data_IF_166714722405
#
_entry.id   IF_166714722405
#
_cell.length_a   1.000
_cell.length_b   1.000
_cell.length_c   1.000
_cell.angle_alpha   90.00
_cell.angle_beta   90.00
_cell.angle_gamma   90.00
#
_symmetry.space_group_name_H-M   'P 1'
#
loop_
_entity.id
_entity.type
_entity.pdbx_description
1 polymer ?
#
# COMPACT_ATOMS: atom_id res chain seq x y z
N UNK A 1 -19.14 -18.46 -20.07
CA UNK A 1 -19.38 -17.82 -19.17
C UNK A 1 -18.89 -17.60 -18.03
N UNK A 2 -20.07 -18.44 -16.74
CA UNK A 2 -19.45 -19.01 -15.63
C UNK A 2 -19.79 -18.01 -14.62
N UNK A 3 -20.93 -17.13 -14.86
CA UNK A 3 -21.79 -15.99 -14.45
C UNK A 3 -23.00 -16.22 -14.00
N UNK A 4 -23.49 -16.06 -12.27
CA UNK A 4 -24.72 -16.38 -12.04
C UNK A 4 -25.96 -16.15 -12.88
N UNK A 5 -26.73 -16.91 -13.16
CA UNK A 5 -27.98 -16.60 -13.65
C UNK A 5 -29.15 -16.49 -12.86
N UNK A 6 -29.88 -15.18 -13.03
CA UNK A 6 -30.69 -14.44 -12.55
C UNK A 6 -32.10 -14.95 -12.92
N UNK A 7 -33.13 -15.58 -11.84
CA UNK A 7 -33.73 -16.05 -11.50
C UNK A 7 -35.05 -14.94 -12.34
N UNK A 8 -34.94 -14.13 -11.92
CA UNK A 8 -35.55 -12.75 -12.68
C UNK A 8 -35.55 -12.61 -14.29
N UNK A 9 -34.42 -12.48 -14.15
CA UNK A 9 -33.97 -12.41 -15.51
C UNK A 9 -32.72 -10.87 -15.76
N UNK A 10 -32.85 -10.63 -14.70
CA UNK A 10 -32.14 -9.20 -14.71
C UNK A 10 -31.66 -9.17 -13.41
N UNK A 11 -30.63 -9.27 -12.21
CA UNK A 11 -30.08 -8.79 -11.12
C UNK A 11 -30.57 -7.29 -10.83
N UNK A 12 -31.40 -6.50 -12.19
CA UNK A 12 -32.11 -5.38 -10.66
C UNK A 12 -33.41 -5.43 -10.92
N UNK A 13 -34.45 -6.68 -11.00
CA UNK A 13 -35.66 -7.67 -10.47
C UNK A 13 -35.51 -7.87 -9.09
N UNK A 14 -34.47 -8.54 -8.92
CA UNK A 14 -34.08 -9.45 -7.25
C UNK A 14 -33.69 -8.01 -6.15
N UNK A 15 -34.14 -8.67 -5.08
CA UNK A 15 -33.87 -8.03 -3.86
C UNK A 15 -32.01 -8.06 -3.53
N UNK A 16 -32.01 -7.81 -2.53
CA UNK A 16 -30.51 -7.10 -2.05
C UNK A 16 -30.31 -8.84 -2.02
N UNK A 17 -28.89 -9.16 -2.28
CA UNK A 17 -28.45 -10.77 -1.64
C UNK A 17 -26.88 -10.61 -1.93
N UNK A 18 -26.29 -11.75 -1.10
CA UNK A 18 -25.01 -11.63 -0.76
C UNK A 18 -24.45 -12.71 -2.15
N UNK A 19 -23.73 -12.47 -2.89
CA UNK A 19 -22.43 -13.52 -3.71
C UNK A 19 -21.96 -13.65 -2.43
N UNK A 20 -21.37 -15.34 -2.59
CA UNK A 20 -19.97 -16.29 -2.18
C UNK A 20 -18.71 -15.78 -2.85
N UNK A 21 -17.92 -15.88 -1.82
CA UNK A 21 -16.35 -15.13 -2.05
C UNK A 21 -15.84 -15.88 -3.08
N UNK A 22 -16.77 -17.09 -3.59
CA UNK A 22 -15.73 -18.01 -5.17
C UNK A 22 -16.68 -17.46 -6.26
N UNK A 23 -17.97 -17.34 -6.09
CA UNK A 23 -18.47 -16.92 -7.26
C UNK A 23 -18.17 -14.75 -7.29
N UNK A 24 -17.86 -14.50 -6.63
CA UNK A 24 -17.47 -12.81 -6.87
C UNK A 24 -15.70 -12.80 -6.82
N UNK A 25 -14.93 -14.06 -6.90
CA UNK A 25 -13.92 -13.41 -7.66
C UNK A 25 -13.79 -14.16 -9.13
N UNK A 26 -15.34 -14.62 -9.79
CA UNK A 26 -15.08 -14.51 -11.29
C UNK A 26 -15.46 -13.03 -11.82
N UNK A 27 -16.26 -12.44 -10.88
CA UNK A 27 -16.52 -10.90 -11.32
C UNK A 27 -15.26 -9.84 -11.15
N UNK A 28 -14.38 -10.29 -10.58
CA UNK A 28 -13.13 -9.77 -10.26
C UNK A 28 -11.90 -9.87 -11.46
N UNK A 29 -11.93 -11.15 -11.67
CA UNK A 29 -11.27 -11.82 -12.75
C UNK A 29 -11.33 -10.87 -14.06
N UNK A 30 -12.50 -10.68 -14.46
CA UNK A 30 -12.90 -9.90 -15.36
C UNK A 30 -12.82 -8.44 -15.47
N UNK A 31 -12.35 -7.65 -14.14
CA UNK A 31 -11.96 -6.70 -14.76
C UNK A 31 -10.12 -6.30 -14.52
N UNK A 32 -9.70 -7.49 -14.73
CA UNK A 32 -8.15 -7.59 -15.09
C UNK A 32 -8.25 -7.36 -17.01
N UNK A 33 -9.01 -7.78 -17.25
CA UNK A 33 -8.96 -8.11 -18.78
C UNK A 33 -9.15 -6.30 -19.22
N UNK A 34 -9.99 -5.65 -18.62
CA UNK A 34 -9.80 -3.94 -18.84
C UNK A 34 -8.79 -3.26 -18.83
N UNK A 35 -7.53 -3.78 -18.08
CA UNK A 35 -6.43 -3.24 -17.92
C UNK A 35 -5.25 -4.43 -18.90
N UNK A 36 -5.74 -3.46 -20.54
CA UNK A 36 -4.21 -3.65 -21.23
C UNK A 36 -2.93 -3.57 -20.28
N UNK A 37 -2.03 -4.48 -20.51
CA UNK A 37 -0.63 -4.68 -20.04
C UNK A 37 -0.07 -4.33 -21.00
N UNK A 38 1.18 -3.31 -21.52
CA UNK A 38 1.31 -2.48 -22.15
C UNK A 38 2.61 -4.25 -23.02
N UNK A 39 3.02 -3.77 -24.19
CA UNK A 39 3.72 -5.21 -24.71
C UNK A 39 4.72 -5.10 -23.61
N UNK A 40 4.81 -6.79 -23.75
CA UNK A 40 6.34 -7.09 -23.08
C UNK A 40 7.40 -7.42 -24.39
N UNK A 41 8.22 -6.54 -24.04
CA UNK A 41 9.48 -5.91 -25.02
C UNK A 41 10.29 -4.86 -24.46
N UNK A 42 10.85 -5.15 -23.83
CA UNK A 42 12.49 -4.29 -23.20
C UNK A 42 12.58 -4.93 -21.80
N UNK A 43 13.73 -6.16 -21.72
CA UNK A 43 14.46 -6.79 -20.71
C UNK A 43 15.66 -5.67 -21.01
N UNK A 44 15.90 -5.43 -19.62
CA UNK A 44 17.65 -5.05 -19.54
C UNK A 44 17.93 -3.34 -19.79
N UNK A 45 17.15 -2.72 -19.21
CA UNK A 45 17.69 -1.25 -19.06
C UNK A 45 17.78 -0.04 -18.03
N UNK A 46 16.87 -0.79 -16.67
CA UNK A 46 16.57 -0.17 -15.48
C UNK A 46 18.09 0.64 -14.44
N UNK A 47 19.04 -0.08 -14.37
CA UNK A 47 19.92 0.27 -13.77
C UNK A 47 19.99 1.68 -13.43
N UNK A 48 20.83 2.63 -14.86
CA UNK A 48 21.02 3.98 -14.61
C UNK A 48 19.95 4.69 -14.58
N UNK A 49 18.52 4.38 -14.54
CA UNK A 49 17.54 5.60 -14.21
C UNK A 49 17.18 5.31 -12.37
N UNK A 50 17.71 4.64 -11.40
CA UNK A 50 17.72 4.48 -10.52
C UNK A 50 18.96 5.71 -9.81
N UNK A 51 20.54 5.28 -10.08
CA UNK A 51 21.45 6.28 -10.33
C UNK A 51 21.18 7.49 -10.80
N UNK A 52 20.36 7.92 -11.41
CA UNK A 52 20.25 8.81 -12.19
C UNK A 52 19.26 9.83 -11.07
N UNK A 53 18.38 9.13 -10.85
CA UNK A 53 17.23 9.61 -9.79
C UNK A 53 18.31 10.37 -8.71
N UNK A 54 19.06 9.09 -8.01
CA UNK A 54 19.43 9.32 -6.71
C UNK A 54 20.61 10.62 -7.37
N UNK A 55 21.23 10.65 -8.57
CA UNK A 55 21.92 12.18 -8.78
C UNK A 55 21.50 12.87 -8.82
N UNK A 56 20.75 13.17 -9.38
CA UNK A 56 19.85 14.44 -9.83
C UNK A 56 19.65 14.73 -8.69
N UNK A 57 18.74 14.08 -7.54
CA UNK A 57 18.01 14.28 -6.46
C UNK A 57 19.63 15.18 -5.37
N UNK A 58 20.25 14.58 -5.63
CA UNK A 58 21.67 14.81 -4.46
C UNK A 58 21.88 16.17 -4.60
N UNK A 59 22.07 16.61 -6.49
CA UNK A 59 22.55 17.60 -6.95
C UNK A 59 21.47 19.29 -6.80
N UNK A 60 20.11 18.62 -6.52
CA UNK A 60 19.00 19.56 -6.47
C UNK A 60 18.96 19.48 -4.31
N UNK A 61 18.99 18.75 -3.67
CA UNK A 61 19.77 18.80 -2.15
C UNK A 61 20.58 20.06 -2.14
N UNK A 62 21.92 19.21 -2.82
CA UNK A 62 23.17 20.43 -2.53
C UNK A 62 23.13 21.70 -3.13
N UNK A 63 22.06 22.10 -3.87
CA UNK A 63 22.01 23.45 -4.39
C UNK A 63 21.29 24.40 -3.48
N UNK A 64 20.40 24.04 -2.57
CA UNK A 64 19.95 24.60 -1.56
C UNK A 64 20.26 24.92 -0.28
N UNK A 65 21.80 24.08 0.28
CA UNK A 65 22.16 23.99 1.48
C UNK A 65 22.95 24.95 1.72
N UNK A 66 23.15 26.71 1.24
CA UNK A 66 24.53 27.12 0.88
C UNK A 66 23.95 28.26 2.30
N UNK A 67 22.79 27.93 2.92
CA UNK A 67 22.58 29.46 3.55
C UNK A 67 22.21 29.00 4.93
N UNK A 68 21.30 28.11 5.31
CA UNK A 68 20.98 27.77 6.81
C UNK A 68 21.35 26.26 7.16
N UNK A 69 21.72 25.77 8.22
CA UNK A 69 22.29 24.85 9.28
C UNK A 69 20.75 24.08 9.90
N UNK A 70 19.36 24.42 9.38
CA UNK A 70 18.25 23.51 10.27
C UNK A 70 17.74 22.70 9.69
N UNK A 71 17.77 21.63 10.91
CA UNK A 71 17.21 20.14 10.65
C UNK A 71 16.05 20.38 9.56
N UNK A 72 15.19 21.24 9.48
CA UNK A 72 13.81 21.22 8.15
C UNK A 72 14.64 20.84 6.96
N UNK A 73 15.84 20.76 6.47
CA UNK A 73 16.14 19.91 5.10
C UNK A 73 16.68 18.26 5.22
N UNK A 74 16.72 17.93 6.84
CA UNK A 74 16.66 16.64 6.50
C UNK A 74 15.36 15.41 6.57
N UNK A 75 14.45 16.14 5.77
CA UNK A 75 13.36 15.73 5.45
C UNK A 75 13.48 13.91 4.64
N UNK A 76 13.47 13.08 5.77
CA UNK A 76 12.90 11.98 5.50
C UNK A 76 14.12 11.46 4.18
N UNK A 77 15.09 10.85 4.63
CA UNK A 77 16.04 10.15 3.09
C UNK A 77 15.76 9.21 2.90
N UNK A 78 14.05 8.20 3.44
CA UNK A 78 13.97 7.43 3.10
C UNK A 78 12.57 7.53 1.85
N UNK A 79 11.94 8.86 2.03
CA UNK A 79 11.20 9.03 1.08
C UNK A 79 11.36 9.15 -0.80
N UNK A 80 13.20 9.06 -0.52
CA UNK A 80 13.24 9.27 -1.99
C UNK A 80 13.45 7.37 -2.43
N UNK A 81 13.60 7.13 -1.41
CA UNK A 81 14.11 4.97 -1.73
C UNK A 81 12.78 4.55 -1.66
N UNK A 82 11.83 4.65 -2.09
CA UNK A 82 10.72 4.18 -2.03
C UNK A 82 10.48 4.07 -3.68
N UNK A 83 9.94 2.45 -3.94
CA UNK A 83 9.52 1.52 -4.94
C UNK A 83 8.04 2.42 -5.70
N UNK A 84 8.23 1.65 -7.28
CA UNK A 84 6.79 1.70 -7.72
C UNK A 84 6.06 0.66 -7.15
N UNK A 85 4.74 0.91 -6.54
CA UNK A 85 4.10 0.03 -5.93
C UNK A 85 2.42 0.46 -6.19
N UNK A 86 1.31 -0.56 -6.32
CA UNK A 86 0.31 0.04 -7.18
C UNK A 86 -1.00 -0.47 -5.25
N UNK A 87 -1.82 -0.14 -5.31
CA UNK A 87 -3.08 -0.07 -4.54
C UNK A 87 -4.06 -1.15 -4.91
N UNK A 88 -4.23 -1.94 -4.74
CA UNK A 88 -5.58 -2.85 -5.37
C UNK A 88 -6.21 -3.53 -4.75
N UNK A 89 -6.76 -4.24 -5.21
CA UNK A 89 -8.07 -5.68 -4.35
C UNK A 89 -6.90 -6.84 -4.39
N UNK A 90 -6.80 -7.48 -3.20
CA UNK A 90 -6.37 -8.76 -2.94
C UNK A 90 -7.17 -9.68 -2.81
N UNK A 91 -6.42 -11.03 -2.68
CA UNK A 91 -6.72 -12.42 -3.03
C UNK A 91 -7.01 -12.38 -0.95
N UNK A 92 -5.56 -11.95 -0.27
CA UNK A 92 -5.72 -12.41 1.10
C UNK A 92 -6.44 -11.61 1.85
N UNK A 93 -6.27 -10.03 1.82
CA UNK A 93 -7.22 -9.08 2.29
C UNK A 93 -7.80 -8.08 2.03
N UNK A 94 -9.10 -7.68 2.07
CA UNK A 94 -10.23 -6.58 1.26
C UNK A 94 -8.78 -5.90 -0.37
N UNK A 95 -7.99 -5.43 0.47
CA UNK A 95 -6.96 -4.18 0.07
C UNK A 95 -5.33 -5.31 -0.36
N UNK A 96 -4.86 -4.74 -0.92
CA UNK A 96 -3.33 -5.18 -1.11
C UNK A 96 -2.30 -4.11 -1.52
N UNK A 97 -0.71 -4.33 -1.40
CA UNK A 97 -0.18 -3.42 -2.43
C UNK A 97 0.65 -4.38 -3.05
N UNK A 98 1.10 -3.70 -4.00
CA UNK A 98 1.62 -4.93 -5.30
C UNK A 98 2.11 -4.50 -5.86
N UNK A 99 4.41 -4.53 -5.78
CA UNK A 99 5.18 -3.97 -6.75
C UNK A 99 5.01 -3.70 -8.40
N UNK A 100 5.13 -2.97 -8.78
CA UNK A 100 4.74 -2.48 -10.14
C UNK A 100 6.33 -2.61 -10.86
N UNK A 101 7.63 -2.88 -10.09
CA UNK A 101 9.17 -3.27 -10.70
C UNK A 101 9.32 -3.86 -10.03
N UNK A 102 10.53 -4.85 -10.36
CA UNK A 102 11.17 -5.75 -9.81
C UNK A 102 12.08 -5.34 -8.32
N UNK A 103 11.69 -6.19 -7.18
CA UNK A 103 12.71 -5.12 -6.45
C UNK A 103 13.85 -6.59 -6.09
N UNK A 104 15.43 -6.53 -6.06
CA UNK A 104 16.28 -7.36 -5.43
C UNK A 104 15.88 -7.43 -3.63
N UNK A 105 16.38 -8.73 -3.38
CA UNK A 105 16.77 -9.17 -2.19
C UNK A 105 17.55 -8.34 -1.36
N UNK A 106 16.84 -7.60 0.17
CA UNK A 106 17.54 -6.77 1.07
C UNK A 106 17.46 -5.33 0.26
N UNK A 107 16.74 -4.96 -0.45
CA UNK A 107 16.12 -3.67 -1.11
C UNK A 107 14.79 -2.54 -0.04
N UNK A 108 15.20 -1.98 0.09
CA UNK A 108 14.30 -0.82 0.82
C UNK A 108 13.13 -0.44 -0.09
N UNK A 109 11.93 -0.57 0.18
CA UNK A 109 10.65 -0.71 -0.21
C UNK A 109 9.22 0.15 -0.41
N UNK A 110 9.21 0.70 1.00
CA UNK A 110 8.56 1.56 1.57
C UNK A 110 8.54 1.95 3.57
N UNK A 111 8.77 3.03 3.60
CA UNK A 111 8.13 3.12 5.08
C UNK A 111 7.50 3.20 5.51
N UNK A 112 7.41 2.69 6.62
CA UNK A 112 5.50 3.11 7.61
C UNK A 112 5.48 3.59 8.05
N UNK A 113 4.85 4.68 7.51
CA UNK A 113 4.38 6.28 8.20
C UNK A 113 2.94 5.93 8.44
N UNK A 114 2.99 6.64 10.10
CA UNK A 114 1.46 7.15 10.54
C UNK A 114 1.62 7.98 11.86
N UNK A 115 1.05 7.95 13.22
CA UNK A 115 1.17 9.25 13.96
C UNK A 115 2.15 7.65 15.30
N UNK A 116 3.10 8.86 15.68
CA UNK A 116 4.12 8.14 16.62
C UNK A 116 2.94 8.44 18.28
N UNK A 117 3.19 7.26 18.81
CA UNK A 117 1.37 7.12 20.16
C UNK A 117 2.71 6.08 21.12
N UNK A 118 2.35 6.57 21.99
CA UNK A 118 2.95 5.76 23.41
C UNK A 118 1.72 4.48 23.50
N UNK A 119 2.24 3.22 23.83
CA UNK A 119 1.66 2.16 24.48
C UNK A 119 0.08 2.46 25.02
N UNK A 120 -0.12 3.22 26.73
CA UNK A 120 -1.75 3.31 26.67
C UNK A 120 -2.28 4.06 25.85
N UNK A 121 -2.07 4.69 24.56
CA UNK A 121 -2.57 5.41 23.87
C UNK A 121 -2.79 4.11 22.81
N UNK A 122 -2.11 3.50 22.17
CA UNK A 122 -2.36 2.12 21.70
C UNK A 122 -3.93 1.88 21.97
N UNK A 123 -3.73 0.98 23.51
CA UNK A 123 -4.82 0.44 24.14
C UNK A 123 -5.86 1.12 24.37
N UNK A 124 -5.58 2.42 24.12
CA UNK A 124 -7.13 3.12 24.19
C UNK A 124 -7.60 3.80 22.72
N UNK A 125 -6.76 4.07 22.01
CA UNK A 125 -7.40 3.61 20.67
C UNK A 125 -8.06 1.98 19.76
N UNK A 126 -7.40 0.88 20.19
CA UNK A 126 -7.71 0.27 19.74
C UNK A 126 -9.04 -0.52 20.27
N UNK A 127 -9.31 0.00 21.26
CA UNK A 127 -10.90 -0.45 22.15
C UNK A 127 -11.95 0.87 21.39
N UNK A 128 -11.29 1.86 20.95
CA UNK A 128 -12.12 2.78 20.29
C UNK A 128 -12.29 2.70 19.10
N UNK A 129 -11.40 2.21 18.34
CA UNK A 129 -11.91 1.49 17.05
C UNK A 129 -12.70 -0.12 16.50
N UNK A 130 -12.51 -0.71 17.44
CA UNK A 130 -13.07 -1.81 17.65
C UNK A 130 -14.83 -1.22 18.24
N UNK A 131 -14.78 -0.33 18.79
CA UNK A 131 -16.40 0.19 19.11
C UNK A 131 -16.93 1.18 18.18
N UNK A 132 -16.38 1.83 17.22
CA UNK A 132 -16.53 2.52 15.74
C UNK A 132 -16.62 1.48 14.60
N UNK A 133 -16.39 -0.06 14.68
CA UNK A 133 -16.38 -1.28 13.81
C UNK A 133 -15.34 -1.05 13.05
N UNK A 134 -13.77 -0.54 13.37
CA UNK A 134 -12.80 -0.82 12.53
C UNK A 134 -12.16 -2.33 12.69
N UNK A 135 -12.74 -2.75 12.19
CA UNK A 135 -12.39 -4.42 12.33
C UNK A 135 -10.85 -4.53 11.82
N UNK A 136 -10.12 -3.54 11.68
CA UNK A 136 -7.97 -3.66 11.40
C UNK A 136 -7.59 -3.03 12.09
N UNK A 137 -6.46 -3.55 12.29
CA UNK A 137 -5.35 -2.87 13.35
C UNK A 137 -4.23 -2.29 12.18
N UNK A 138 -4.01 -1.41 12.83
CA UNK A 138 -2.78 -0.37 11.62
C UNK A 138 -2.01 0.02 12.24
N UNK A 139 -1.97 -0.59 13.40
CA UNK A 139 -0.57 -0.25 14.30
C UNK A 139 0.68 -1.22 14.24
N UNK A 140 1.72 -0.61 14.35
CA UNK A 140 3.48 -1.25 13.95
C UNK A 140 4.36 -0.58 15.36
N UNK A 141 4.35 -2.00 15.85
CA UNK A 141 5.28 -1.51 17.19
C UNK A 141 6.94 -1.47 16.43
N UNK A 142 7.38 -0.29 17.07
CA UNK A 142 8.86 0.33 16.87
C UNK A 142 9.71 -0.66 17.65
N UNK A 143 9.09 -0.36 19.28
CA UNK A 143 10.32 -0.55 20.45
C UNK A 143 9.01 -0.11 21.71
N UNK A 144 9.44 -0.75 22.83
CA UNK A 144 8.66 -0.65 24.02
C UNK A 144 7.67 0.00 23.92
N UNK A 145 8.20 1.63 24.15
CA UNK A 145 7.30 2.77 23.73
C UNK A 145 6.77 3.28 23.06
N UNK A 146 7.12 2.72 21.77
CA UNK A 146 6.67 3.34 20.64
C UNK A 146 6.33 2.90 19.55
N UNK A 147 5.09 3.42 19.50
CA UNK A 147 3.99 2.61 18.47
C UNK A 147 3.70 3.56 17.18
N UNK A 148 3.51 3.27 16.13
CA UNK A 148 2.97 3.84 14.87
C UNK A 148 1.78 3.43 14.29
N UNK A 149 1.04 4.33 14.66
CA UNK A 149 -0.68 4.13 14.65
C UNK A 149 -1.15 4.63 12.86
N UNK A 150 -1.24 3.62 11.78
CA UNK A 150 -1.60 4.11 10.53
C UNK A 150 -3.14 4.12 10.35
N UNK A 151 -3.99 4.09 10.94
CA UNK A 151 -5.17 4.29 11.12
C UNK A 151 -5.77 5.18 10.20
N UNK A 152 -6.00 6.43 10.79
CA UNK A 152 -6.48 7.21 10.34
C UNK A 152 -5.40 8.49 9.91
N UNK A 153 -4.14 8.36 9.79
CA UNK A 153 -3.00 9.28 9.58
C UNK A 153 -2.16 8.13 8.82
N UNK A 154 -1.70 8.07 7.70
CA UNK A 154 -0.88 7.20 7.48
C UNK A 154 -0.55 6.85 5.92
N UNK A 155 0.63 6.18 5.43
CA UNK A 155 0.55 6.26 3.81
C UNK A 155 -0.17 4.71 3.30
N UNK A 156 0.67 3.91 2.32
CA UNK A 156 -0.05 3.12 1.20
C UNK A 156 0.78 1.80 2.19
N UNK A 157 1.73 1.87 3.01
CA UNK A 157 2.42 0.91 3.92
C UNK A 157 1.37 0.01 4.49
N UNK A 158 0.43 0.40 4.68
CA UNK A 158 -0.84 -0.37 5.97
C UNK A 158 -1.21 -0.89 4.99
N UNK A 159 -1.01 -1.40 4.16
CA UNK A 159 -2.01 -2.27 3.06
C UNK A 159 -1.11 -3.38 2.79
N UNK A 160 0.06 -3.43 3.22
CA UNK A 160 0.62 -5.02 3.12
C UNK A 160 0.09 -5.73 4.09
N UNK A 161 -0.60 -6.33 2.96
CA UNK A 161 -1.03 -7.77 4.14
C UNK A 161 0.10 -8.87 5.14
N UNK A 162 -0.59 -9.64 6.19
CA UNK A 162 0.12 -10.78 6.70
C UNK A 162 -0.19 -11.97 6.03
N UNK A 163 0.99 -12.48 6.02
CA UNK A 163 0.96 -13.91 5.34
C UNK A 163 1.94 -14.97 6.24
N UNK A 164 1.69 -16.07 6.74
CA UNK A 164 2.40 -16.97 7.76
C UNK A 164 3.52 -17.48 6.84
N UNK A 165 3.75 -17.77 5.24
CA UNK A 165 4.32 -18.25 4.57
C UNK A 165 6.04 -18.02 4.28
#
# INVERSE_FOLDING_TARGET
DGMREHVTGCARSEGYYKIDKKDKLKYLNNSRAFAEEPPADTQVRNRPAQCQRRSEQRRLLSSFTGSCDSDLLKFNQLKFRKKKLKFCKSHIHDWGLFAMEPIAADEMVIEYVGQNIRQVIADMREKRYEDEGIGSSYMFRVDHDTIIDATKCGNFARFINHSCN
#
